data_IF_654494868272
#
_entry.id   IF_654494868272
#
_cell.length_a   1.000
_cell.length_b   1.000
_cell.length_c   1.000
_cell.angle_alpha   90.00
_cell.angle_beta   90.00
_cell.angle_gamma   90.00
#
_symmetry.space_group_name_H-M   'P 1'
#
loop_
_entity.id
_entity.type
_entity.pdbx_description
1 polymer ?
#
# COMPACT_ATOMS: atom_id res chain seq x y z
N UNK A 1 -0.51 1.85 28.14
CA UNK A 1 -0.87 3.13 26.92
C UNK A 1 0.01 3.42 25.75
N UNK A 2 0.87 3.46 26.09
CA UNK A 2 1.92 4.16 25.20
C UNK A 2 2.02 2.86 23.84
N UNK A 3 2.47 1.64 24.18
CA UNK A 3 2.08 0.53 22.83
C UNK A 3 1.28 0.38 21.77
N UNK A 4 -0.26 0.59 22.36
CA UNK A 4 -1.49 0.79 21.54
C UNK A 4 -1.44 1.57 20.36
N UNK A 5 -0.74 2.66 20.91
CA UNK A 5 -0.92 4.06 20.43
C UNK A 5 0.15 3.98 18.62
N UNK A 6 1.15 3.18 19.00
CA UNK A 6 2.04 2.67 18.03
C UNK A 6 1.82 2.30 17.31
N UNK A 7 1.29 1.15 17.58
CA UNK A 7 0.48 0.02 16.51
C UNK A 7 -0.29 0.92 15.70
N UNK A 8 -1.48 1.45 16.43
CA UNK A 8 -2.40 1.91 15.60
C UNK A 8 -1.69 2.96 14.71
N UNK A 9 -0.52 3.74 15.11
CA UNK A 9 -0.03 5.13 14.02
C UNK A 9 0.80 4.43 12.50
N UNK A 10 1.49 2.96 12.90
CA UNK A 10 1.95 2.08 11.94
C UNK A 10 0.82 1.42 10.82
N UNK A 11 -0.13 0.86 11.61
CA UNK A 11 -1.19 0.33 10.66
C UNK A 11 -1.95 1.57 9.99
N UNK A 12 -1.89 2.67 10.56
CA UNK A 12 -2.36 3.97 9.37
C UNK A 12 -1.69 4.09 8.29
N UNK A 13 -0.59 4.31 8.93
CA UNK A 13 0.43 4.63 7.83
C UNK A 13 0.84 3.92 7.37
N UNK A 14 0.98 2.17 6.52
CA UNK A 14 0.61 1.29 5.91
C UNK A 14 -0.66 1.35 5.01
N UNK A 15 -1.89 1.79 5.41
CA UNK A 15 -3.12 1.36 4.72
C UNK A 15 -3.11 2.35 3.92
N UNK A 16 -2.79 4.26 4.53
CA UNK A 16 -2.33 5.24 3.49
C UNK A 16 -1.29 4.85 2.40
N UNK A 17 -0.44 4.41 2.60
CA UNK A 17 0.81 4.51 1.61
C UNK A 17 -0.23 2.93 0.55
N UNK A 18 -0.24 2.05 1.13
CA UNK A 18 -0.88 1.35 -0.07
C UNK A 18 -2.01 1.88 -0.89
N UNK A 19 -3.00 2.87 -0.43
CA UNK A 19 -3.89 3.84 -1.16
C UNK A 19 -3.38 4.87 -1.69
N UNK A 20 -2.86 4.71 -1.48
CA UNK A 20 -1.46 6.32 -2.12
C UNK A 20 -0.77 5.29 -3.79
N UNK A 21 -0.62 4.09 -3.44
CA UNK A 21 0.03 3.83 -4.47
C UNK A 21 -1.20 2.87 -5.35
N UNK A 22 -2.45 2.77 -5.04
CA UNK A 22 -3.40 2.51 -5.83
C UNK A 22 -3.94 3.87 -6.86
N UNK A 23 -4.24 4.55 -6.46
CA UNK A 23 -4.47 5.85 -6.62
C UNK A 23 -3.17 6.53 -8.01
N UNK A 24 -1.82 6.70 -7.51
CA UNK A 24 -1.01 6.42 -8.70
C UNK A 24 -0.65 5.30 -9.80
N UNK A 25 -1.13 4.03 -9.47
CA UNK A 25 -1.60 3.25 -10.78
C UNK A 25 -2.67 3.69 -11.52
N UNK A 26 -3.59 4.07 -11.00
CA UNK A 26 -4.58 4.55 -11.78
C UNK A 26 -4.37 5.64 -12.65
N UNK A 27 -3.78 6.69 -11.89
CA UNK A 27 -3.40 8.25 -13.01
C UNK A 27 -2.17 7.30 -13.56
N UNK A 28 -1.46 6.25 -13.46
CA UNK A 28 -0.41 6.25 -14.60
C UNK A 28 -0.94 5.36 -16.01
N UNK A 29 -2.49 4.92 -15.86
CA UNK A 29 -3.20 4.58 -16.79
C UNK A 29 -3.22 5.92 -18.25
N UNK A 30 -3.53 7.18 -17.64
CA UNK A 30 -4.26 7.98 -17.79
C UNK A 30 -2.71 9.32 -18.34
N UNK A 31 -1.34 9.03 -17.88
CA UNK A 31 -0.87 9.66 -18.31
C UNK A 31 0.00 9.69 -19.82
N UNK A 32 0.52 10.42 -20.37
CA UNK A 32 0.73 10.82 -21.67
C UNK A 32 2.42 10.35 -22.16
N UNK A 33 2.29 8.70 -22.11
CA UNK A 33 3.42 7.62 -22.31
C UNK A 33 2.88 6.66 -23.00
N UNK A 34 3.81 5.85 -23.41
CA UNK A 34 3.43 4.46 -24.34
C UNK A 34 2.73 3.49 -23.03
N UNK A 35 1.66 3.02 -24.47
CA UNK A 35 0.87 1.48 -23.73
C UNK A 35 1.81 0.61 -22.71
N UNK A 36 2.76 0.41 -23.09
CA UNK A 36 4.25 -0.01 -22.19
C UNK A 36 4.67 0.13 -21.23
N UNK A 37 5.24 1.64 -21.41
CA UNK A 37 5.39 2.26 -19.81
C UNK A 37 4.30 2.74 -19.42
N UNK A 38 3.23 2.69 -19.54
CA UNK A 38 2.01 3.48 -18.81
C UNK A 38 1.89 1.85 -17.80
N UNK A 39 1.68 0.87 -18.54
CA UNK A 39 1.60 -0.65 -18.10
C UNK A 39 2.67 -1.18 -16.85
N UNK A 40 3.38 -0.75 -17.48
CA UNK A 40 4.57 -0.85 -16.09
C UNK A 40 4.58 -0.31 -15.59
N UNK A 41 4.49 1.12 -15.00
CA UNK A 41 3.91 1.50 -14.22
C UNK A 41 3.11 1.69 -13.26
N UNK A 42 1.64 1.25 -13.85
CA UNK A 42 0.41 1.00 -12.62
C UNK A 42 1.47 -0.33 -12.27
N UNK A 43 1.63 -1.64 -13.11
CA UNK A 43 1.89 -3.43 -11.98
C UNK A 43 3.02 -2.88 -11.13
N UNK A 44 3.54 -1.61 -11.65
CA UNK A 44 4.88 -1.28 -10.26
C UNK A 44 4.10 -0.64 -9.04
N UNK A 45 2.95 -0.02 -9.38
CA UNK A 45 2.19 0.52 -7.90
C UNK A 45 0.99 -0.52 -7.60
N UNK A 46 0.71 -0.93 -8.44
CA UNK A 46 0.24 -2.67 -7.68
C UNK A 46 0.83 -3.36 -6.71
N UNK A 47 1.92 -3.57 -7.43
CA UNK A 47 2.91 -4.58 -6.58
C UNK A 47 2.94 -3.93 -5.37
N UNK A 48 3.50 -2.77 -5.29
CA UNK A 48 3.64 -1.79 -3.51
C UNK A 48 2.73 -1.91 -2.88
N UNK A 49 1.79 -1.99 -3.67
CA UNK A 49 0.22 -1.52 -2.80
C UNK A 49 -0.11 -3.14 -1.88
N UNK A 50 -0.44 -3.97 -3.03
CA UNK A 50 -0.20 -5.38 -2.07
C UNK A 50 0.60 -5.58 -1.60
N UNK A 51 2.03 -5.42 -1.46
CA UNK A 51 3.13 -5.42 -0.46
C UNK A 51 2.73 -4.97 0.67
N UNK A 52 2.56 -3.89 0.67
CA UNK A 52 1.94 -3.10 2.01
C UNK A 52 0.64 -3.64 2.50
N UNK A 53 -0.53 -4.17 1.74
CA UNK A 53 -1.38 -4.95 2.58
C UNK A 53 -1.50 -6.03 2.80
N UNK A 54 -0.06 -6.85 2.30
CA UNK A 54 0.48 -8.13 3.04
C UNK A 54 0.74 -7.86 4.35
N UNK A 55 1.60 -6.70 4.44
CA UNK A 55 2.69 -6.26 5.68
C UNK A 55 1.50 -5.78 6.52
N UNK A 56 0.36 -5.22 6.33
CA UNK A 56 -0.69 -4.71 7.14
C UNK A 56 -1.66 -6.39 7.69
N UNK A 57 -1.85 -7.48 7.00
CA UNK A 57 -2.32 -8.52 7.56
C UNK A 57 -1.40 -8.73 8.06
N UNK A 58 -0.20 -9.38 8.12
CA UNK A 58 0.98 -9.87 9.26
C UNK A 58 0.59 -9.20 10.90
N UNK A 59 0.45 -7.17 10.32
CA UNK A 59 0.86 -6.97 11.55
C UNK A 59 -0.52 -7.11 12.24
N UNK A 60 -1.97 -6.98 11.90
CA UNK A 60 -2.86 -7.22 11.96
C UNK A 60 -3.06 -8.66 13.23
N UNK A 61 -2.70 -9.76 12.37
CA UNK A 61 -2.38 -10.93 12.40
C UNK A 61 -1.55 -11.33 13.74
N UNK A 62 -0.36 -10.52 14.07
CA UNK A 62 0.30 -10.85 15.24
C UNK A 62 -0.38 -9.86 16.47
N UNK A 63 -1.26 -9.05 16.46
CA UNK A 63 -1.78 -8.30 17.05
C UNK A 63 -2.90 -9.32 18.00
N UNK A 64 -3.77 -10.18 16.98
CA UNK A 64 -4.84 -10.76 17.54
C UNK A 64 -4.33 -11.77 18.27
N UNK A 65 -2.57 -12.54 18.05
CA UNK A 65 -2.05 -13.28 18.32
C UNK A 65 -1.47 -13.22 20.17
N UNK A 66 -1.61 -11.81 20.39
CA UNK A 66 -0.22 -11.04 21.66
C UNK A 66 -1.86 -10.99 22.87
#
# INVERSE_FOLDING_TARGET
>A
MASLRLSNLITRNLSSRAAAHRAMAKAALFADSSTRTRLKRYNHHIDKAQQLEARLADTQRQEVSA
#
